data_IF_934485070273
#
_entry.id   IF_934485070273
#
_cell.length_a   1.000
_cell.length_b   1.000
_cell.length_c   1.000
_cell.angle_alpha   90.00
_cell.angle_beta   90.00
_cell.angle_gamma   90.00
#
_symmetry.space_group_name_H-M   'P 1'
#
loop_
_entity.id
_entity.type
_entity.pdbx_description
1 polymer ?
#
# COMPACT_ATOMS: atom_id res chain seq x y z
N UNK A 1 -0.51 -11.56 -68.35
CA UNK A 1 -1.31 -10.71 -67.23
C UNK A 1 -2.10 -11.50 -66.10
N UNK A 2 -1.38 -11.25 -64.75
CA UNK A 2 -2.13 -11.52 -63.92
C UNK A 2 -1.55 -11.28 -62.52
N UNK A 3 -1.46 -9.85 -62.08
CA UNK A 3 -0.90 -9.44 -60.81
C UNK A 3 -1.55 -10.13 -59.74
N UNK A 4 -0.67 -10.72 -58.70
CA UNK A 4 -1.53 -11.00 -57.46
C UNK A 4 -0.58 -10.30 -56.42
N UNK A 5 -1.11 -9.32 -55.68
CA UNK A 5 -0.16 -8.83 -54.79
C UNK A 5 -0.11 -9.29 -53.63
N UNK A 6 0.82 -10.11 -52.98
CA UNK A 6 0.91 -10.26 -51.60
C UNK A 6 1.45 -9.51 -50.90
N UNK A 7 0.20 -9.17 -49.84
CA UNK A 7 0.53 -8.38 -48.62
C UNK A 7 1.56 -8.75 -47.76
N UNK A 8 2.61 -8.00 -47.68
CA UNK A 8 3.31 -8.35 -46.34
C UNK A 8 2.42 -8.03 -45.26
N UNK A 9 2.02 -9.48 -44.38
CA UNK A 9 1.64 -9.15 -42.85
C UNK A 9 3.15 -9.42 -42.34
N UNK A 10 3.52 -8.16 -41.77
CA UNK A 10 4.66 -8.63 -40.64
C UNK A 10 4.11 -9.50 -39.00
N UNK A 11 4.03 -10.66 -39.28
CA UNK A 11 3.70 -11.25 -38.15
C UNK A 11 4.94 -11.22 -37.09
N UNK A 12 5.79 -10.78 -36.39
CA UNK A 12 6.45 -10.15 -35.50
C UNK A 12 6.44 -11.63 -34.38
N UNK A 13 6.78 -12.90 -35.06
CA UNK A 13 7.08 -13.80 -33.81
C UNK A 13 8.25 -13.52 -32.91
N UNK A 14 7.60 -13.53 -31.86
CA UNK A 14 8.62 -13.30 -30.25
C UNK A 14 9.56 -14.90 -31.01
N UNK A 15 10.60 -14.66 -31.25
CA UNK A 15 11.47 -16.08 -30.85
C UNK A 15 11.71 -16.69 -29.67
N UNK A 16 10.66 -17.48 -28.78
CA UNK A 16 10.79 -17.98 -27.68
C UNK A 16 11.67 -19.49 -28.39
N UNK A 17 12.67 -18.97 -28.11
CA UNK A 17 13.81 -20.36 -28.68
C UNK A 17 14.01 -21.01 -27.62
N UNK A 18 13.27 -22.34 -27.79
CA UNK A 18 13.01 -23.60 -26.77
C UNK A 18 14.06 -24.20 -27.04
N UNK A 19 15.13 -24.49 -25.99
CA UNK A 19 16.33 -25.44 -25.90
C UNK A 19 15.73 -26.36 -25.25
N UNK A 20 15.59 -26.82 -26.32
CA UNK A 20 15.31 -28.84 -26.02
C UNK A 20 16.58 -29.96 -26.43
N UNK A 21 17.02 -30.12 -25.07
CA UNK A 21 18.06 -30.95 -24.78
C UNK A 21 17.46 -32.71 -24.66
N UNK A 22 18.36 -33.52 -25.49
CA UNK A 22 18.16 -34.74 -25.29
C UNK A 22 17.14 -34.92 -24.44
N UNK A 23 16.00 -35.77 -24.71
CA UNK A 23 15.29 -36.01 -23.83
C UNK A 23 15.55 -37.50 -23.34
N UNK A 24 16.29 -38.03 -23.81
CA UNK A 24 16.88 -39.48 -23.44
C UNK A 24 18.04 -39.34 -22.78
N UNK A 25 18.97 -38.52 -22.43
CA UNK A 25 19.82 -38.28 -21.83
C UNK A 25 19.72 -37.11 -20.45
N UNK A 26 18.84 -36.03 -20.73
CA UNK A 26 18.55 -34.86 -20.12
C UNK A 26 16.83 -34.86 -20.00
N UNK A 27 16.37 -35.15 -18.59
CA UNK A 27 14.70 -35.51 -18.93
C UNK A 27 14.51 -34.19 -18.57
N UNK A 28 14.66 -33.02 -18.71
CA UNK A 28 14.57 -31.59 -17.87
C UNK A 28 13.96 -30.57 -19.10
N UNK A 29 13.19 -29.87 -19.61
CA UNK A 29 12.69 -28.55 -19.98
C UNK A 29 13.86 -27.81 -19.18
N UNK A 30 13.97 -26.55 -20.34
CA UNK A 30 14.29 -25.31 -20.05
C UNK A 30 13.69 -23.92 -20.52
N UNK A 31 12.79 -23.36 -20.28
CA UNK A 31 11.99 -22.34 -21.00
C UNK A 31 12.07 -21.11 -20.74
N UNK A 32 12.93 -20.19 -21.59
CA UNK A 32 13.17 -18.81 -21.36
C UNK A 32 11.94 -18.10 -21.17
N UNK A 33 11.44 -17.61 -19.99
CA UNK A 33 9.89 -16.96 -19.74
C UNK A 33 10.50 -15.62 -19.84
N UNK A 34 11.20 -15.24 -19.35
CA UNK A 34 11.40 -13.52 -19.84
C UNK A 34 12.68 -12.95 -19.54
N UNK A 35 12.68 -12.07 -18.64
CA UNK A 35 13.94 -11.15 -18.07
C UNK A 35 13.79 -11.10 -16.47
N UNK A 36 14.65 -10.65 -15.83
CA UNK A 36 14.66 -10.37 -14.55
C UNK A 36 15.34 -9.41 -14.06
N UNK A 37 15.11 -8.93 -12.54
CA UNK A 37 15.98 -8.22 -11.88
C UNK A 37 15.94 -8.60 -10.69
N UNK A 38 16.87 -8.46 -9.74
CA UNK A 38 16.87 -8.92 -8.37
C UNK A 38 16.86 -7.37 -7.41
N UNK A 39 15.86 -7.86 -6.60
CA UNK A 39 15.39 -6.52 -5.62
C UNK A 39 16.84 -7.19 -4.30
N UNK A 40 17.41 -5.96 -3.99
CA UNK A 40 18.23 -6.27 -2.60
C UNK A 40 17.95 -5.30 -1.45
N UNK A 41 17.34 -4.34 -1.55
CA UNK A 41 16.47 -3.63 -0.79
C UNK A 41 15.25 -2.41 -1.09
N UNK A 42 14.71 -1.64 -0.65
CA UNK A 42 13.58 -1.16 -0.47
C UNK A 42 13.81 0.62 -0.62
N UNK A 43 13.52 1.58 -1.26
CA UNK A 43 12.93 3.08 -1.04
C UNK A 43 11.67 3.18 -0.09
N UNK A 44 11.76 3.81 0.94
CA UNK A 44 10.71 3.70 2.32
C UNK A 44 10.52 5.04 1.74
N UNK A 45 8.78 5.08 1.53
CA UNK A 45 8.08 6.76 1.88
C UNK A 45 7.38 6.56 2.83
N UNK A 46 7.66 7.49 4.21
CA UNK A 46 6.70 7.12 5.42
C UNK A 46 5.99 8.29 5.53
N UNK A 47 4.70 8.00 5.70
CA UNK A 47 3.64 9.18 6.36
C UNK A 47 3.29 8.80 7.56
N UNK A 48 3.47 9.57 8.59
CA UNK A 48 3.14 9.67 9.93
C UNK A 48 1.50 10.40 10.22
N UNK A 49 0.72 9.80 10.19
CA UNK A 49 -0.81 10.42 10.93
C UNK A 49 -1.13 10.75 11.92
N UNK A 50 -0.75 11.92 12.45
CA UNK A 50 -1.14 11.88 14.19
C UNK A 50 -2.75 11.52 14.17
N UNK A 51 -3.07 11.12 15.20
CA UNK A 51 -4.57 10.79 15.64
C UNK A 51 -4.89 11.86 16.93
N UNK A 52 -3.99 12.45 17.54
CA UNK A 52 -4.33 13.24 18.24
C UNK A 52 -5.22 14.59 18.10
N UNK A 53 -4.65 15.64 16.98
CA UNK A 53 -5.78 16.40 16.10
C UNK A 53 -7.07 15.51 16.17
N UNK A 54 -7.27 14.75 15.70
CA UNK A 54 -8.84 14.38 14.90
C UNK A 54 -9.43 13.95 16.72
N UNK A 55 -8.32 13.77 17.30
CA UNK A 55 -9.16 13.05 18.84
C UNK A 55 -9.67 14.31 19.75
N UNK A 56 -9.19 15.23 19.44
CA UNK A 56 -9.34 16.52 20.17
C UNK A 56 -10.80 17.12 19.67
N UNK A 57 -10.91 17.42 18.33
CA UNK A 57 -11.51 17.53 17.42
C UNK A 57 -13.11 16.85 18.02
N UNK A 58 -12.97 15.50 18.05
CA UNK A 58 -14.42 14.72 18.55
C UNK A 58 -14.62 14.86 19.79
N UNK A 59 -14.02 14.99 20.31
CA UNK A 59 -13.78 15.34 22.23
C UNK A 59 -14.32 16.95 21.99
N UNK A 60 -14.27 17.53 21.71
CA UNK A 60 -15.00 19.12 21.24
C UNK A 60 -16.36 19.03 20.58
N UNK A 61 -16.60 18.46 19.88
CA UNK A 61 -17.82 18.32 19.27
C UNK A 61 -18.99 17.50 19.98
N UNK A 62 -18.67 16.50 20.94
CA UNK A 62 -19.11 15.92 21.91
C UNK A 62 -19.74 16.45 23.21
N UNK A 63 -18.21 17.48 23.50
CA UNK A 63 -18.52 18.45 24.83
C UNK A 63 -18.80 19.59 24.30
N UNK A 64 -19.20 20.55 23.46
CA UNK A 64 -19.05 21.82 22.80
C UNK A 64 -20.38 21.84 22.17
N UNK A 65 -20.39 21.08 21.15
CA UNK A 65 -21.21 21.18 20.24
C UNK A 65 -22.77 20.58 20.41
N UNK A 66 -22.67 19.54 21.53
CA UNK A 66 -23.91 18.62 21.89
C UNK A 66 -24.82 20.25 22.75
N UNK A 67 -23.89 20.88 23.53
CA UNK A 67 -24.74 22.59 24.17
C UNK A 67 -25.00 23.17 23.75
N UNK A 68 -24.51 23.56 22.27
CA UNK A 68 -24.55 24.89 21.66
C UNK A 68 -25.35 24.98 20.04
N UNK A 69 -25.44 23.22 19.68
CA UNK A 69 -26.37 23.14 18.51
C UNK A 69 -28.07 23.21 18.98
N UNK A 70 -28.53 23.33 19.97
CA UNK A 70 -29.24 23.95 20.83
C UNK A 70 -30.35 24.59 19.77
N UNK A 71 -29.23 25.47 19.16
CA UNK A 71 -30.41 26.85 18.41
C UNK A 71 -30.85 26.15 17.06
N UNK A 72 -30.35 25.31 16.35
CA UNK A 72 -30.86 25.00 15.16
C UNK A 72 -31.21 23.76 15.02
N UNK A 73 -33.01 23.29 15.12
CA UNK A 73 -33.34 22.62 15.58
C UNK A 73 -33.43 21.35 14.41
N UNK A 74 -33.58 22.27 13.31
CA UNK A 74 -33.37 21.69 12.02
C UNK A 74 -32.39 20.49 11.71
N UNK A 75 -31.00 20.82 11.69
CA UNK A 75 -29.72 20.40 11.77
C UNK A 75 -29.20 19.78 12.60
N UNK A 76 -29.85 19.44 13.76
CA UNK A 76 -29.30 19.15 15.28
C UNK A 76 -29.45 17.93 15.20
N UNK A 77 -30.24 17.31 14.93
CA UNK A 77 -30.23 15.60 14.56
C UNK A 77 -29.35 14.89 13.54
N UNK A 78 -28.84 15.51 12.28
CA UNK A 78 -28.28 15.16 11.68
C UNK A 78 -26.85 15.46 11.86
N UNK A 79 -26.49 16.93 12.43
CA UNK A 79 -24.60 16.97 13.32
C UNK A 79 -24.51 15.88 14.15
N UNK A 80 -25.66 15.43 14.81
CA UNK A 80 -25.57 14.48 16.19
C UNK A 80 -25.03 13.03 15.54
N UNK A 81 -26.06 12.99 14.76
CA UNK A 81 -25.89 11.51 13.99
C UNK A 81 -24.46 11.69 13.17
N UNK A 82 -23.95 12.70 12.91
CA UNK A 82 -22.79 13.04 11.59
C UNK A 82 -21.47 12.27 12.72
N UNK A 83 -21.57 13.72 13.62
CA UNK A 83 -20.73 12.93 14.76
C UNK A 83 -20.09 12.19 15.68
N UNK A 84 -21.49 11.30 15.72
CA UNK A 84 -21.32 9.77 16.32
C UNK A 84 -20.58 8.75 14.83
N UNK A 85 -21.00 9.21 14.01
CA UNK A 85 -20.43 8.52 12.45
C UNK A 85 -19.03 8.44 12.59
N UNK A 86 -18.54 9.89 12.71
CA UNK A 86 -17.04 10.42 13.02
C UNK A 86 -16.33 9.54 13.97
N UNK A 87 -16.67 9.39 15.59
CA UNK A 87 -16.43 8.73 16.48
C UNK A 87 -16.13 7.15 16.51
N UNK A 88 -16.88 6.62 15.55
CA UNK A 88 -17.38 5.27 15.23
C UNK A 88 -16.22 5.03 14.58
N UNK A 89 -16.48 6.07 13.22
CA UNK A 89 -15.41 5.39 12.44
C UNK A 89 -13.58 5.68 12.62
N UNK A 90 -13.44 6.83 13.93
CA UNK A 90 -12.55 7.19 14.38
C UNK A 90 -11.87 6.06 14.88
N UNK A 91 -12.65 5.50 16.16
CA UNK A 91 -12.37 4.26 17.02
C UNK A 91 -12.24 3.18 16.01
N UNK A 92 -12.59 2.63 14.73
CA UNK A 92 -12.07 1.96 14.08
C UNK A 92 -10.58 1.96 13.75
N UNK A 93 -9.93 3.13 13.79
CA UNK A 93 -8.74 3.54 12.90
C UNK A 93 -7.56 3.73 13.88
N UNK A 94 -8.17 3.41 15.81
CA UNK A 94 -7.36 3.95 16.67
C UNK A 94 -7.41 2.69 16.89
N UNK A 95 -5.93 1.95 17.71
CA UNK A 95 -5.37 0.61 18.16
C UNK A 95 -6.28 0.97 18.99
N UNK A 96 -7.41 -0.36 19.92
CA UNK A 96 -7.56 -0.47 20.52
C UNK A 96 -6.63 -1.37 22.00
N UNK A 97 -5.99 -0.32 22.63
CA UNK A 97 -4.81 -0.81 23.96
C UNK A 97 -5.48 -1.83 24.84
N UNK A 98 -6.79 -2.22 24.33
CA UNK A 98 -7.44 -3.56 25.50
C UNK A 98 -7.18 -4.97 24.96
N UNK A 99 -6.30 -5.44 24.99
CA UNK A 99 -5.52 -6.65 25.25
C UNK A 99 -7.25 -7.76 25.81
N UNK A 100 -8.26 -7.51 25.26
CA UNK A 100 -9.76 -8.29 25.97
C UNK A 100 -9.17 -9.74 24.95
N UNK A 101 -8.92 -11.24 25.47
CA UNK A 101 -8.99 -12.12 25.05
C UNK A 101 -10.47 -12.86 25.19
N UNK A 102 -11.57 -11.86 25.11
CA UNK A 102 -12.90 -12.24 24.68
C UNK A 102 -13.79 -11.64 23.45
N UNK A 103 -13.85 -12.33 22.73
CA UNK A 103 -14.88 -12.69 21.34
C UNK A 103 -14.53 -13.70 20.65
N UNK A 104 -14.71 -14.92 21.02
CA UNK A 104 -14.85 -16.34 20.37
C UNK A 104 -15.94 -16.70 19.80
N UNK A 105 -17.10 -15.57 19.12
CA UNK A 105 -18.20 -16.57 18.76
C UNK A 105 -18.66 -15.64 17.56
N UNK A 106 -18.18 -14.29 17.61
CA UNK A 106 -18.91 -13.88 15.82
C UNK A 106 -17.15 -13.69 15.43
N UNK A 107 -16.10 -13.96 16.11
CA UNK A 107 -15.10 -13.45 15.15
C UNK A 107 -13.75 -15.03 14.48
N UNK A 108 -14.48 -15.81 13.11
CA UNK A 108 -13.64 -16.14 12.93
C UNK A 108 -13.43 -15.97 10.77
N UNK A 109 -13.88 -14.69 10.45
CA UNK A 109 -13.93 -14.14 9.55
C UNK A 109 -12.96 -12.90 10.20
N UNK A 110 -13.30 -12.43 10.94
CA UNK A 110 -12.08 -11.22 11.47
C UNK A 110 -11.03 -11.48 11.65
N UNK A 111 -10.76 -12.62 12.46
CA UNK A 111 -9.41 -12.96 13.02
C UNK A 111 -8.08 -13.56 11.67
N UNK A 112 -9.03 -13.91 10.80
CA UNK A 112 -7.91 -13.69 9.46
C UNK A 112 -7.90 -12.39 9.04
N UNK A 113 -8.91 -11.81 8.83
CA UNK A 113 -8.84 -10.31 8.18
C UNK A 113 -8.04 -9.26 9.28
N UNK A 114 -7.99 -9.57 9.81
CA UNK A 114 -7.24 -8.73 11.56
C UNK A 114 -6.35 -8.90 11.93
N UNK A 115 -4.91 -10.41 10.85
CA UNK A 115 -3.70 -10.23 11.48
C UNK A 115 -3.15 -9.54 12.52
N UNK A 116 -3.37 -9.64 13.63
CA UNK A 116 -2.44 -8.69 14.72
C UNK A 116 -1.09 -9.46 14.48
N UNK A 117 -0.09 -8.61 14.40
CA UNK A 117 1.73 -9.14 14.24
C UNK A 117 1.60 -9.60 15.88
N UNK A 118 1.99 -10.56 16.30
CA UNK A 118 2.15 -11.26 17.97
C UNK A 118 3.15 -10.09 18.61
N UNK A 119 3.11 -9.88 19.65
CA UNK A 119 3.83 -8.96 20.59
C UNK A 119 5.40 -9.35 20.38
N UNK A 120 5.79 -10.09 19.83
CA UNK A 120 7.18 -10.25 19.66
C UNK A 120 7.86 -9.97 18.16
N UNK A 121 6.46 -10.04 17.13
CA UNK A 121 6.73 -9.19 15.61
C UNK A 121 6.75 -7.65 16.02
N UNK A 122 6.18 -6.90 17.04
CA UNK A 122 5.90 -5.69 17.31
C UNK A 122 7.63 -4.95 17.56
N UNK A 123 7.93 -5.90 18.23
CA UNK A 123 9.38 -5.82 19.05
C UNK A 123 9.96 -5.65 18.05
N UNK A 124 10.17 -6.74 17.22
CA UNK A 124 11.06 -6.94 15.92
C UNK A 124 10.51 -6.09 14.58
N UNK A 125 9.68 -5.85 14.75
CA UNK A 125 9.62 -4.59 13.49
C UNK A 125 9.85 -3.31 14.34
N UNK A 126 9.72 -3.03 15.94
CA UNK A 126 9.70 -1.73 15.98
C UNK A 126 11.89 -1.88 16.10
N UNK A 127 12.37 -3.06 16.37
CA UNK A 127 13.79 -2.92 16.67
C UNK A 127 14.41 -3.04 15.20
N UNK A 128 13.79 -3.65 14.14
CA UNK A 128 13.67 -3.60 12.63
C UNK A 128 13.63 -2.13 12.02
N UNK A 129 12.38 -1.33 12.52
CA UNK A 129 11.86 -0.05 11.50
C UNK A 129 13.07 1.00 12.83
N UNK A 130 13.79 0.75 13.49
CA UNK A 130 14.74 1.65 13.82
C UNK A 130 16.18 1.10 13.93
N UNK A 131 16.62 0.12 13.36
CA UNK A 131 17.26 -0.01 12.79
C UNK A 131 17.52 0.01 11.10
N UNK A 132 16.54 -0.18 10.49
CA UNK A 132 16.04 0.29 9.26
C UNK A 132 16.01 1.78 8.67
N UNK A 133 15.58 2.60 9.87
CA UNK A 133 15.34 3.96 9.62
C UNK A 133 16.96 4.51 10.25
N UNK A 134 17.92 3.99 11.00
CA UNK A 134 19.11 4.07 11.44
C UNK A 134 20.38 3.79 10.34
N UNK A 135 19.80 2.87 9.16
CA UNK A 135 20.95 2.55 7.95
C UNK A 135 20.74 2.17 7.16
N UNK A 136 19.56 3.13 6.77
CA UNK A 136 19.34 4.04 5.31
C UNK A 136 18.63 5.26 5.29
N UNK A 137 20.17 6.47 4.90
CA UNK A 137 19.84 7.82 4.74
C UNK A 137 19.16 8.39 3.85
N UNK A 138 18.27 7.49 3.02
CA UNK A 138 17.25 8.10 1.84
C UNK A 138 15.82 8.03 2.10
N UNK A 139 15.99 7.93 3.33
CA UNK A 139 14.24 7.85 3.59
C UNK A 139 13.72 9.20 3.09
N UNK A 140 12.61 9.15 2.42
CA UNK A 140 11.87 10.50 1.89
C UNK A 140 11.00 10.82 2.58
N UNK A 141 10.93 11.64 3.87
CA UNK A 141 9.73 12.13 4.47
C UNK A 141 9.39 13.42 4.24
N UNK A 142 8.52 13.07 3.14
CA UNK A 142 7.18 13.77 3.01
C UNK A 142 5.98 13.49 3.33
N UNK A 143 5.83 14.20 4.37
CA UNK A 143 4.18 14.74 4.89
C UNK A 143 3.41 16.27 4.99
N UNK A 144 3.04 16.08 4.11
CA UNK A 144 2.04 17.79 4.28
C UNK A 144 0.90 17.85 3.76
N UNK A 145 0.65 17.26 2.57
CA UNK A 145 -1.07 17.21 2.25
C UNK A 145 -1.69 17.08 2.99
N UNK A 146 -1.61 15.52 3.83
CA UNK A 146 -3.16 14.86 4.07
C UNK A 146 -3.10 15.78 5.65
N UNK A 147 -2.02 15.41 6.15
CA UNK A 147 -1.74 15.94 7.81
C UNK A 147 -2.15 17.58 8.12
N UNK A 148 -1.89 18.58 6.58
CA UNK A 148 -2.58 19.98 6.27
C UNK A 148 -3.93 19.86 6.25
N UNK A 149 -4.32 19.02 5.27
CA UNK A 149 -5.85 18.84 5.21
C UNK A 149 -6.71 18.63 6.70
N UNK A 150 -6.23 17.45 7.30
CA UNK A 150 -7.12 17.39 8.60
C UNK A 150 -6.50 18.70 9.70
N UNK A 151 -5.43 19.51 9.43
CA UNK A 151 -5.05 20.78 10.56
C UNK A 151 -5.86 21.54 10.35
N UNK A 152 -6.29 21.79 8.81
CA UNK A 152 -7.18 22.50 7.92
C UNK A 152 -8.69 22.65 8.39
N UNK A 153 -9.15 21.39 8.54
CA UNK A 153 -10.86 21.00 9.12
C UNK A 153 -10.81 21.16 10.58
N UNK A 154 -10.13 20.41 10.86
CA UNK A 154 -9.82 20.83 12.80
C UNK A 154 -9.75 22.07 12.78
N UNK A 155 -9.26 23.07 12.67
CA UNK A 155 -9.26 24.79 12.56
C UNK A 155 -10.44 25.54 12.05
N UNK A 156 -10.92 24.80 11.15
CA UNK A 156 -12.46 25.70 10.45
C UNK A 156 -13.44 25.26 11.43
N UNK A 157 -13.85 23.97 12.17
CA UNK A 157 -14.34 23.24 12.80
C UNK A 157 -14.20 24.14 14.01
N UNK A 158 -13.21 24.49 14.95
CA UNK A 158 -13.06 25.18 15.82
C UNK A 158 -13.74 26.29 15.52
N UNK A 159 -13.40 27.32 14.63
CA UNK A 159 -13.45 28.64 14.33
C UNK A 159 -14.98 29.08 14.61
N UNK A 160 -15.62 27.51 13.67
CA UNK A 160 -17.17 27.43 13.39
C UNK A 160 -17.91 27.62 14.85
N UNK A 161 -17.30 26.58 15.35
CA UNK A 161 -18.34 26.28 16.72
C UNK A 161 -18.04 27.83 17.74
N UNK A 162 -16.74 28.28 17.83
CA UNK A 162 -16.66 29.37 18.65
C UNK A 162 -17.78 30.28 18.30
N UNK A 163 -17.56 30.90 17.26
CA UNK A 163 -18.76 32.07 16.60
C UNK A 163 -20.17 31.63 16.80
N UNK A 164 -20.48 30.29 16.51
CA UNK A 164 -21.49 29.63 17.59
C UNK A 164 -21.96 30.31 18.83
N UNK A 165 -21.06 30.86 19.41
CA UNK A 165 -21.38 30.91 21.36
C UNK A 165 -21.30 32.80 21.07
N UNK A 166 -21.57 33.21 19.52
CA UNK A 166 -21.69 34.51 19.83
C UNK A 166 -22.24 35.47 19.07
N UNK A 167 -23.32 34.19 18.32
CA UNK A 167 -24.25 35.56 17.26
C UNK A 167 -25.62 34.63 17.94
N UNK A 168 -26.63 35.43 17.38
CA UNK A 168 -27.88 35.42 17.85
C UNK A 168 -28.85 35.96 16.83
N UNK A 169 -28.64 35.48 15.48
CA UNK A 169 -29.41 35.85 14.44
C UNK A 169 -29.50 34.65 13.16
N UNK A 170 -30.66 33.91 13.81
CA UNK A 170 -30.74 32.63 12.85
C UNK A 170 -31.00 32.34 11.24
N UNK A 171 -30.69 33.44 10.73
CA UNK A 171 -30.13 33.35 9.46
C UNK A 171 -28.47 33.05 9.24
N UNK A 172 -27.87 33.54 10.04
CA UNK A 172 -26.43 33.46 10.63
C UNK A 172 -26.32 31.81 11.02
N UNK A 173 -27.45 31.08 11.87
CA UNK A 173 -26.70 29.84 12.68
C UNK A 173 -27.01 28.87 11.56
N UNK A 174 -28.07 28.87 10.60
CA UNK A 174 -28.41 27.86 9.53
C UNK A 174 -26.93 27.84 9.02
N UNK A 175 -26.53 28.66 8.22
CA UNK A 175 -25.54 28.73 7.37
C UNK A 175 -24.43 28.57 7.79
N UNK A 176 -24.04 28.29 9.55
CA UNK A 176 -23.18 27.82 9.69
C UNK A 176 -23.27 26.93 10.13
N UNK A 177 -24.52 26.17 10.53
CA UNK A 177 -25.16 24.66 11.00
C UNK A 177 -24.42 23.72 9.63
N UNK A 178 -24.58 24.49 8.38
CA UNK A 178 -24.61 23.73 7.10
C UNK A 178 -23.30 23.99 6.53
N UNK A 179 -22.00 24.62 7.17
CA UNK A 179 -20.69 24.68 6.87
C UNK A 179 -19.62 23.44 8.08
N UNK A 180 -20.75 23.84 9.16
CA UNK A 180 -20.32 22.48 10.61
C UNK A 180 -20.13 21.41 9.70
N UNK A 181 -21.69 20.86 9.30
CA UNK A 181 -22.01 19.63 8.57
C UNK A 181 -21.12 19.33 7.20
N UNK A 182 -21.01 20.34 6.52
CA UNK A 182 -19.83 19.56 5.31
C UNK A 182 -18.66 19.70 5.92
N UNK A 183 -17.79 20.19 7.02
CA UNK A 183 -16.35 19.96 8.11
C UNK A 183 -16.65 18.80 8.43
N UNK A 184 -17.68 18.19 8.95
CA UNK A 184 -17.96 16.96 9.44
C UNK A 184 -17.88 16.18 8.91
N UNK A 185 -18.16 16.21 7.52
CA UNK A 185 -18.45 14.91 6.63
C UNK A 185 -17.32 15.02 5.48
N UNK A 186 -15.91 16.17 5.35
CA UNK A 186 -14.84 15.90 5.10
C UNK A 186 -13.87 15.64 6.05
N UNK A 187 -14.33 15.52 7.35
CA UNK A 187 -13.47 15.32 8.33
C UNK A 187 -13.73 13.62 8.07
N UNK A 188 -15.04 12.75 8.14
CA UNK A 188 -15.51 11.63 8.40
C UNK A 188 -14.59 11.24 7.06
N UNK A 189 -14.79 11.97 5.99
CA UNK A 189 -14.06 11.02 4.52
C UNK A 189 -12.48 11.05 4.65
N UNK A 190 -11.48 11.80 5.39
CA UNK A 190 -10.59 11.72 5.73
C UNK A 190 -10.09 10.23 6.45
N UNK A 191 -11.16 10.37 7.73
CA UNK A 191 -10.94 9.18 8.41
C UNK A 191 -11.17 7.81 7.46
N UNK A 192 -11.92 7.78 6.89
CA UNK A 192 -12.24 6.60 6.03
C UNK A 192 -11.42 6.27 5.13
N UNK A 193 -10.78 7.37 4.38
CA UNK A 193 -9.48 7.17 3.72
C UNK A 193 -8.51 6.70 4.67
N UNK A 194 -7.93 7.00 5.36
CA UNK A 194 -6.74 6.63 6.02
C UNK A 194 -7.43 4.63 6.65
N UNK A 195 -8.84 4.25 6.84
CA UNK A 195 -8.92 3.05 7.21
C UNK A 195 -9.10 2.29 6.12
N UNK A 196 -9.16 2.98 4.87
CA UNK A 196 -9.68 2.17 3.61
C UNK A 196 -7.94 1.93 3.44
N UNK A 197 -7.00 2.69 3.45
CA UNK A 197 -5.82 2.42 2.86
C UNK A 197 -5.04 1.56 4.35
N UNK A 198 -5.47 1.46 5.78
CA UNK A 198 -4.82 0.66 6.39
C UNK A 198 -5.33 -0.63 6.21
N UNK A 199 -6.59 -1.01 5.77
CA UNK A 199 -7.10 -2.09 4.73
C UNK A 199 -6.28 -2.50 3.75
N UNK A 200 -6.20 -1.94 2.75
CA UNK A 200 -5.12 -2.37 1.74
C UNK A 200 -3.84 -2.74 2.10
N UNK A 201 -3.04 -1.91 3.05
CA UNK A 201 -1.53 -2.11 2.97
C UNK A 201 -1.79 -3.53 3.78
N UNK A 202 -3.01 -3.96 4.82
CA UNK A 202 -2.47 -5.42 5.37
C UNK A 202 -2.39 -6.70 4.23
N UNK A 203 -3.06 -6.09 2.88
CA UNK A 203 -2.58 -7.56 1.96
C UNK A 203 -1.63 -6.84 1.01
N UNK A 204 -0.73 -5.93 1.28
CA UNK A 204 0.30 -5.05 0.48
C UNK A 204 -0.03 -4.45 -0.20
N UNK A 205 -0.93 -3.76 -0.46
CA UNK A 205 -1.60 -2.78 -1.44
C UNK A 205 -1.54 -1.18 -1.28
N UNK A 206 -0.77 -0.39 -2.04
CA UNK A 206 -0.56 0.80 -1.72
C UNK A 206 -1.55 1.38 -1.69
N UNK A 207 -2.02 2.36 -1.45
CA UNK A 207 -2.76 3.24 -1.52
C UNK A 207 -3.32 4.84 -2.27
N UNK A 208 -3.54 4.44 -3.36
CA UNK A 208 -3.31 6.00 -4.44
C UNK A 208 -3.50 7.53 -3.70
N UNK A 209 -4.84 7.10 -2.62
CA UNK A 209 -5.73 8.03 -1.34
C UNK A 209 -4.93 8.91 -0.64
N UNK A 210 -3.65 8.08 -0.15
CA UNK A 210 -2.55 8.26 1.15
C UNK A 210 -1.53 8.87 0.20
N UNK A 211 -1.13 8.35 -1.13
CA UNK A 211 0.44 9.26 -1.45
C UNK A 211 0.28 10.33 -2.06
N UNK A 212 1.07 11.39 -2.30
CA UNK A 212 0.82 12.31 -3.41
C UNK A 212 1.47 12.40 -4.65
N UNK A 213 0.96 12.48 -6.26
CA UNK A 213 1.62 12.41 -6.88
C UNK A 213 3.07 12.90 -6.90
N UNK A 214 3.35 14.00 -6.30
CA UNK A 214 5.13 14.36 -5.90
C UNK A 214 5.78 13.26 -5.63
N UNK A 215 5.33 11.98 -4.50
CA UNK A 215 5.92 11.41 -4.01
C UNK A 215 5.77 10.23 -4.84
N UNK A 216 4.93 9.86 -5.63
CA UNK A 216 5.03 8.99 -6.78
C UNK A 216 5.43 9.19 -7.98
N UNK A 217 6.27 10.76 -8.16
CA UNK A 217 7.22 11.26 -9.24
C UNK A 217 8.65 10.92 -8.87
N UNK A 218 8.70 10.98 -7.52
CA UNK A 218 10.01 10.41 -6.88
C UNK A 218 10.51 9.30 -6.83
N UNK A 219 9.54 8.57 -6.65
CA UNK A 219 9.72 6.76 -6.42
C UNK A 219 9.62 6.83 -8.20
N UNK A 220 8.72 7.15 -8.84
CA UNK A 220 9.24 6.93 -10.36
C UNK A 220 10.51 7.53 -10.95
N UNK A 221 10.90 8.38 -10.84
CA UNK A 221 12.95 8.50 -11.18
C UNK A 221 13.44 7.57 -10.25
N UNK A 222 13.23 7.31 -8.93
CA UNK A 222 14.34 6.76 -8.44
C UNK A 222 14.20 5.06 -9.28
N UNK A 223 12.93 4.44 -9.48
CA UNK A 223 12.99 3.24 -10.18
C UNK A 223 13.58 3.84 -11.88
N UNK A 224 13.01 4.38 -12.24
CA UNK A 224 14.01 4.94 -13.80
C UNK A 224 15.48 4.88 -13.43
N UNK A 225 15.97 5.32 -12.54
CA UNK A 225 17.53 5.69 -12.16
C UNK A 225 18.61 3.95 -12.51
N UNK A 226 17.94 2.88 -11.65
CA UNK A 226 17.69 1.53 -12.15
C UNK A 226 17.41 0.89 -13.40
N UNK A 227 16.84 1.02 -14.06
CA UNK A 227 16.50 0.49 -15.54
C UNK A 227 15.26 -0.04 -15.27
N UNK A 228 14.34 0.31 -14.80
CA UNK A 228 12.91 0.52 -14.62
C UNK A 228 11.85 1.54 -15.13
N UNK A 229 11.99 1.41 -15.98
CA UNK A 229 11.18 2.60 -16.80
C UNK A 229 9.52 2.42 -16.78
N UNK A 230 8.66 2.78 -15.45
CA UNK A 230 7.36 3.04 -15.69
C UNK A 230 6.75 3.87 -15.95
N UNK A 231 5.79 3.80 -17.11
CA UNK A 231 4.90 4.44 -17.82
C UNK A 231 4.17 5.72 -17.18
N UNK A 232 4.06 5.56 -16.26
CA UNK A 232 2.91 6.61 -15.31
C UNK A 232 3.46 7.03 -13.70
N UNK A 233 3.50 8.24 -13.16
CA UNK A 233 3.58 8.14 -11.40
C UNK A 233 2.91 7.42 -11.05
N UNK A 234 1.88 6.68 -11.16
CA UNK A 234 0.54 5.94 -10.85
C UNK A 234 0.94 4.40 -10.79
N UNK A 235 1.96 3.72 -11.45
CA UNK A 235 2.30 2.58 -12.07
C UNK A 235 3.51 2.13 -10.99
N UNK A 236 3.83 3.26 -10.67
CA UNK A 236 4.77 3.08 -9.55
C UNK A 236 4.08 1.99 -8.31
N UNK A 237 2.99 2.16 -8.11
CA UNK A 237 1.59 1.86 -7.15
C UNK A 237 1.58 0.08 -7.40
N UNK A 238 2.17 -0.44 -8.74
CA UNK A 238 1.44 -1.98 -9.56
C UNK A 238 3.00 -2.51 -8.63
N UNK A 239 4.24 -1.74 -8.68
CA UNK A 239 5.27 -2.70 -7.99
C UNK A 239 5.61 -2.16 -6.51
N UNK A 240 4.96 -1.72 -6.04
CA UNK A 240 5.58 -0.82 -4.71
C UNK A 240 4.67 -1.84 -3.89
N UNK A 241 4.61 -2.13 -2.46
CA UNK A 241 4.50 -2.89 -1.81
C UNK A 241 3.44 -1.26 -0.46
N UNK A 242 2.72 -1.64 0.36
CA UNK A 242 2.58 -0.82 1.55
C UNK A 242 2.16 -1.45 2.94
N UNK A 243 2.78 -1.27 4.09
CA UNK A 243 2.39 -1.77 5.40
C UNK A 243 2.03 -0.77 6.22
N UNK A 244 1.19 -0.99 7.25
CA UNK A 244 1.26 0.08 8.25
C UNK A 244 1.86 -0.16 9.58
N UNK A 245 1.87 0.69 10.44
CA UNK A 245 2.54 0.60 11.73
C UNK A 245 1.32 1.33 12.85
N UNK A 246 0.63 0.80 13.55
CA UNK A 246 -0.66 1.90 14.50
C UNK A 246 0.27 1.74 15.80
N UNK A 247 0.08 3.05 16.34
CA UNK A 247 0.12 3.31 17.60
C UNK A 247 -1.22 4.16 18.25
N UNK A 248 -1.15 4.00 19.32
CA UNK A 248 -1.99 4.86 20.51
C UNK A 248 -2.38 6.24 19.39
N UNK A 249 -1.29 7.13 19.75
CA UNK A 249 -1.16 8.37 18.78
C UNK A 249 -1.14 8.54 17.57
N UNK A 250 -0.40 7.37 16.65
CA UNK A 250 -0.10 8.03 14.98
C UNK A 250 -0.25 6.45 14.53
N UNK A 251 -0.39 6.94 13.31
CA UNK A 251 -0.73 5.30 12.09
C UNK A 251 0.43 6.19 10.96
N UNK A 252 1.82 5.28 10.85
CA UNK A 252 2.61 5.29 10.49
C UNK A 252 2.57 4.11 8.82
N UNK A 253 1.61 5.03 8.24
CA UNK A 253 1.64 4.27 6.48
C UNK A 253 3.09 4.14 6.02
N UNK A 254 3.67 3.35 5.02
CA UNK A 254 5.11 2.92 4.55
C UNK A 254 5.11 2.56 2.87
N UNK A 255 5.27 3.25 2.26
CA UNK A 255 5.15 2.96 1.03
C UNK A 255 7.01 2.30 0.54
N UNK A 256 6.85 0.99 0.32
CA UNK A 256 7.98 0.38 -0.23
C UNK A 256 8.42 0.02 -1.64
N UNK A 257 8.85 0.96 -1.92
CA UNK A 257 9.51 0.64 -3.73
C UNK A 257 10.71 0.09 -3.37
N UNK A 258 10.78 -1.09 -4.50
CA UNK A 258 11.81 -1.89 -4.38
C UNK A 258 13.32 -1.23 -5.49
N UNK A 259 13.84 -1.51 -4.86
CA UNK A 259 15.14 -1.47 -5.21
C UNK A 259 15.60 -2.23 -6.12
N UNK A 260 15.79 -2.07 -7.24
CA UNK A 260 16.58 -3.36 -8.24
C UNK A 260 17.76 -3.01 -8.84
N UNK A 261 18.54 -4.38 -8.66
CA UNK A 261 20.01 -4.00 -9.52
C UNK A 261 19.95 -4.00 -11.12
N UNK A 262 20.75 -2.80 -11.39
CA UNK A 262 20.90 -2.48 -12.73
C UNK A 262 21.51 -3.91 -13.73
N UNK A 263 22.11 -4.88 -13.35
CA UNK A 263 22.47 -6.51 -14.04
C UNK A 263 20.77 -7.13 -14.17
N UNK A 264 20.99 -7.53 -15.75
CA UNK A 264 19.56 -8.09 -16.53
C UNK A 264 20.12 -9.57 -16.09
N UNK A 265 18.56 -10.40 -15.73
CA UNK A 265 19.41 -11.52 -15.79
C UNK A 265 17.80 -12.49 -16.94
N UNK A 266 18.42 -13.66 -17.79
CA UNK A 266 17.27 -14.60 -18.34
C UNK A 266 16.61 -15.58 -17.08
N UNK A 267 15.44 -15.20 -17.24
CA UNK A 267 14.82 -16.24 -16.01
C UNK A 267 14.20 -17.45 -17.42
N UNK A 268 14.84 -18.62 -16.28
CA UNK A 268 14.10 -19.64 -17.34
C UNK A 268 13.43 -20.50 -15.95
N UNK A 269 12.61 -21.11 -16.93
CA UNK A 269 11.46 -22.17 -15.70
C UNK A 269 11.65 -23.39 -15.94
N UNK A 270 12.40 -24.66 -15.40
CA UNK A 270 12.59 -25.78 -15.59
C UNK A 270 11.29 -26.52 -14.91
N UNK A 271 11.84 -27.67 -15.75
CA UNK A 271 10.50 -28.76 -15.78
C UNK A 271 11.04 -30.02 -15.74
N UNK A 272 10.90 -30.74 -15.02
CA UNK A 272 11.50 -31.99 -15.05
C UNK A 272 10.24 -33.03 -15.82
N UNK A 273 10.78 -34.09 -16.90
CA UNK A 273 10.12 -34.78 -18.22
C UNK A 273 10.29 -36.27 -17.18
N UNK A 274 9.24 -37.02 -17.58
CA UNK A 274 8.93 -38.72 -17.03
C UNK A 274 10.02 -39.23 -18.19
N UNK A 275 11.12 -39.83 -17.71
CA UNK A 275 11.67 -40.45 -18.68
C UNK A 275 12.01 -41.91 -18.09
N UNK A 276 11.80 -43.19 -18.69
CA UNK A 276 11.91 -44.90 -18.46
C UNK A 276 10.61 -44.65 -16.93
N UNK A 277 10.03 -44.05 -16.81
CA UNK A 277 8.98 -43.97 -15.66
C UNK A 277 9.94 -43.67 -14.71
N UNK A 278 10.81 -42.81 -14.80
CA UNK A 278 11.48 -42.08 -13.39
C UNK A 278 11.16 -40.39 -13.77
N UNK A 279 11.45 -39.51 -12.44
CA UNK A 279 11.17 -38.47 -13.05
C UNK A 279 12.50 -37.87 -11.72
N UNK A 280 13.41 -37.26 -12.63
CA UNK A 280 14.19 -36.29 -11.71
C UNK A 280 13.31 -34.78 -10.95
N UNK A 281 14.04 -35.31 -9.62
CA UNK A 281 13.87 -34.63 -8.95
C UNK A 281 14.30 -32.95 -8.94
N UNK A 282 13.85 -31.84 -8.95
CA UNK A 282 14.72 -30.09 -9.61
C UNK A 282 14.73 -29.88 -7.49
N UNK A 283 15.71 -29.31 -7.25
CA UNK A 283 15.71 -28.71 -5.66
C UNK A 283 14.80 -27.40 -5.95
N UNK A 284 15.08 -26.47 -7.29
CA UNK A 284 14.61 -24.95 -7.90
C UNK A 284 13.89 -25.41 -8.78
N UNK A 285 12.45 -25.10 -9.79
CA UNK A 285 11.85 -24.77 -10.97
C UNK A 285 12.25 -23.62 -11.72
N UNK A 286 13.06 -22.38 -10.99
CA UNK A 286 13.00 -21.77 -11.81
C UNK A 286 14.77 -21.12 -11.80
N UNK A 287 15.56 -20.67 -12.81
CA UNK A 287 16.74 -20.48 -12.72
C UNK A 287 17.35 -19.03 -13.71
N UNK A 288 18.04 -17.90 -12.89
CA UNK A 288 18.25 -16.57 -12.79
C UNK A 288 19.84 -17.12 -13.49
N UNK A 289 19.95 -16.65 -14.95
CA UNK A 289 21.02 -16.91 -15.37
C UNK A 289 21.55 -15.58 -15.82
N UNK A 290 22.72 -14.90 -15.58
CA UNK A 290 23.28 -14.23 -15.32
C UNK A 290 25.11 -13.72 -15.11
N UNK A 291 25.43 -12.87 -14.63
CA UNK A 291 26.40 -13.05 -14.17
C UNK A 291 27.62 -14.08 -13.12
N UNK A 292 26.32 -13.75 -11.72
CA UNK A 292 26.18 -14.59 -10.79
C UNK A 292 24.84 -15.54 -10.99
N UNK A 293 24.97 -16.75 -10.91
CA UNK A 293 23.95 -17.33 -11.33
C UNK A 293 22.96 -18.02 -9.87
N UNK A 294 22.06 -17.80 -9.95
CA UNK A 294 20.51 -18.05 -9.03
C UNK A 294 19.70 -18.96 -9.14
N UNK A 295 19.17 -19.69 -8.38
CA UNK A 295 17.94 -20.71 -8.00
C UNK A 295 16.84 -20.20 -7.20
N UNK A 296 15.75 -20.24 -8.08
CA UNK A 296 14.33 -19.94 -7.09
C UNK A 296 13.67 -21.15 -7.24
N UNK A 297 12.45 -21.43 -6.04
CA UNK A 297 11.45 -22.37 -5.74
C UNK A 297 10.23 -21.79 -6.28
N UNK A 298 10.10 -20.46 -6.49
CA UNK A 298 8.66 -20.04 -6.93
C UNK A 298 9.06 -19.18 -8.05
N UNK A 299 7.82 -18.68 -8.46
CA UNK A 299 8.09 -17.56 -9.52
C UNK A 299 8.08 -16.06 -8.95
N UNK A 300 9.18 -15.40 -9.37
CA UNK A 300 9.15 -14.07 -9.23
C UNK A 300 7.88 -13.18 -9.56
N UNK A 301 7.69 -12.11 -8.93
CA UNK A 301 6.96 -10.73 -9.06
C UNK A 301 6.74 -10.58 -10.70
N UNK A 302 5.84 -10.16 -11.53
CA UNK A 302 6.09 -9.68 -13.22
C UNK A 302 5.73 -8.41 -12.89
N UNK A 303 6.37 -7.44 -13.22
CA UNK A 303 6.01 -6.44 -13.74
C UNK A 303 6.52 -5.51 -15.27
N UNK A 304 5.86 -5.46 -15.66
CA UNK A 304 5.80 -5.06 -17.46
C UNK A 304 6.84 -6.43 -18.30
N UNK A 305 7.58 -5.82 -18.41
CA UNK A 305 8.56 -6.43 -19.03
C UNK A 305 9.52 -7.76 -18.02
N UNK A 306 9.84 -7.40 -17.02
CA UNK A 306 10.51 -8.55 -16.30
C UNK A 306 10.34 -8.05 -14.74
N UNK A 307 10.46 -9.61 -14.82
CA UNK A 307 10.50 -10.38 -13.40
C UNK A 307 11.49 -9.69 -12.17
N UNK A 308 10.87 -9.49 -11.03
CA UNK A 308 11.13 -9.02 -9.47
C UNK A 308 11.59 -9.85 -8.54
N UNK A 309 12.93 -10.50 -8.68
CA UNK A 309 13.21 -11.86 -7.63
C UNK A 309 13.60 -10.99 -6.31
N UNK A 310 12.89 -11.21 -5.14
CA UNK A 310 13.57 -10.54 -3.96
C UNK A 310 14.74 -11.79 -3.61
N UNK A 311 16.02 -10.91 -3.13
CA UNK A 311 17.33 -11.41 -2.52
C UNK A 311 17.37 -12.83 -1.84
N UNK A 312 16.31 -12.76 -1.09
CA UNK A 312 15.87 -13.98 -0.40
C UNK A 312 15.04 -15.33 -0.46
N UNK A 313 14.82 -15.08 -1.64
CA UNK A 313 13.84 -16.21 -2.52
C UNK A 313 15.17 -16.72 -3.53
N UNK A 314 16.10 -16.19 -3.60
CA UNK A 314 17.40 -16.59 -4.32
C UNK A 314 18.04 -18.00 -3.77
N UNK A 315 18.64 -18.88 -3.90
CA UNK A 315 19.83 -19.59 -3.28
C UNK A 315 21.04 -19.81 -4.22
N UNK A 316 22.32 -19.43 -4.12
CA UNK A 316 23.07 -20.35 -5.30
C UNK A 316 22.75 -21.62 -5.74
N UNK A 317 23.53 -21.72 -6.76
CA UNK A 317 22.88 -23.04 -7.69
C UNK A 317 23.37 -24.12 -6.96
#
# INVERSE_FOLDING_TARGET
MAIIIFGLLLLTLGNAEIYIHDIRQNPIIILPIGTAKICNSYLRIVHSIELGPIKQVIDYLYSEAQKKIIYDKLLSPIIKTKIEKLSLTFRKIQSSDKRVKRWDSLGKGWKYISGSPDADDIRLINATINSMIDQENNQIRINSGLDSRIRNITYSINVLISKFSSLSTEFNEGFSSVNLLFNIDELIQQVETIGEAITLARVNIPSSRLISLTELAVAQQFLKDQGLDVATAESVLEIARAYVVTTRESIKYILRVPKVTNEIYTLYQVEPVISNGTRVQLDANFYLNGTTPYCSKSICDQYANHFICQSSQLESP
#
